data_IF_266509627877
#
_entry.id   IF_266509627877
#
_cell.length_a   1.000
_cell.length_b   1.000
_cell.length_c   1.000
_cell.angle_alpha   90.00
_cell.angle_beta   90.00
_cell.angle_gamma   90.00
#
_symmetry.space_group_name_H-M   'P 1'
#
loop_
_entity.id
_entity.type
_entity.pdbx_description
1 polymer ?
#
# COMPACT_ATOMS: atom_id res chain seq x y z
N UNK A 1 37.57 20.56 27.08
CA UNK A 1 36.41 19.42 27.49
C UNK A 1 35.10 20.35 27.35
N UNK A 2 34.85 20.15 25.68
CA UNK A 2 33.20 20.41 25.25
C UNK A 2 33.26 19.50 24.44
N UNK A 3 32.24 18.14 25.03
CA UNK A 3 31.16 17.36 24.41
C UNK A 3 30.00 17.21 25.22
N UNK A 4 29.16 17.77 24.78
CA UNK A 4 28.00 17.69 25.49
C UNK A 4 26.69 18.46 24.77
N UNK A 5 26.11 18.40 24.15
CA UNK A 5 24.58 19.11 24.20
C UNK A 5 23.84 18.62 22.55
N UNK A 6 24.51 17.89 21.50
CA UNK A 6 24.11 17.75 20.25
C UNK A 6 22.92 16.21 20.17
N UNK A 7 22.98 15.68 21.58
CA UNK A 7 22.16 14.58 21.19
C UNK A 7 20.65 14.48 22.18
N UNK A 8 20.39 15.83 22.77
CA UNK A 8 19.00 15.88 23.79
C UNK A 8 18.23 16.54 22.73
N UNK A 9 18.86 17.44 22.10
CA UNK A 9 18.14 18.25 21.15
C UNK A 9 17.04 17.62 19.92
N UNK A 10 18.39 16.23 19.26
CA UNK A 10 17.77 15.85 18.06
C UNK A 10 16.15 14.69 18.80
N UNK A 11 16.83 14.36 19.98
CA UNK A 11 15.70 13.46 20.61
C UNK A 11 14.47 14.40 20.89
N UNK A 12 14.35 15.22 21.23
CA UNK A 12 13.55 16.38 21.29
C UNK A 12 12.85 16.72 20.77
N UNK A 13 13.21 16.84 19.19
CA UNK A 13 13.28 17.21 17.62
C UNK A 13 12.05 16.16 17.26
N UNK A 14 12.90 14.87 17.31
CA UNK A 14 11.75 13.96 16.72
C UNK A 14 10.80 12.98 17.80
N UNK A 15 10.86 13.56 18.84
CA UNK A 15 9.82 13.21 20.04
C UNK A 15 8.68 14.35 19.46
N UNK A 16 9.02 15.54 19.36
CA UNK A 16 7.99 16.66 18.60
C UNK A 16 7.15 16.28 17.67
N UNK A 17 8.70 16.03 16.61
CA UNK A 17 7.61 15.78 14.82
C UNK A 17 7.14 14.32 15.06
N UNK A 18 6.90 12.92 15.96
CA UNK A 18 6.74 12.14 16.16
C UNK A 18 4.88 12.13 16.80
N UNK A 19 5.11 13.47 17.57
CA UNK A 19 3.16 13.70 17.88
C UNK A 19 3.41 14.36 17.09
N UNK A 20 3.53 15.65 16.58
CA UNK A 20 2.74 16.19 15.37
C UNK A 20 2.27 15.46 13.89
N UNK A 21 2.89 14.44 13.38
CA UNK A 21 2.85 13.34 12.57
C UNK A 21 1.88 12.13 12.58
N UNK A 22 1.67 11.76 13.93
CA UNK A 22 0.87 10.74 14.35
C UNK A 22 -0.28 11.52 14.89
N UNK A 23 -0.67 13.13 14.47
CA UNK A 23 -1.87 13.38 14.40
C UNK A 23 -2.73 12.62 13.95
N UNK A 24 -4.15 12.34 14.17
CA UNK A 24 -4.98 12.01 13.44
C UNK A 24 -5.42 12.73 12.37
N UNK A 25 -5.32 11.72 11.12
CA UNK A 25 -5.54 13.02 9.87
C UNK A 25 -6.72 12.21 8.96
N UNK A 26 -7.91 12.48 9.20
CA UNK A 26 -9.20 11.49 8.41
C UNK A 26 -8.96 11.58 7.23
N UNK A 27 -8.86 10.91 6.44
CA UNK A 27 -8.82 11.22 4.96
C UNK A 27 -10.60 11.74 4.66
N UNK A 28 -10.60 12.46 3.46
CA UNK A 28 -11.88 12.89 2.92
C UNK A 28 -12.21 11.66 2.14
N UNK A 29 -13.34 11.16 2.31
CA UNK A 29 -13.67 9.87 1.63
C UNK A 29 -14.52 10.40 0.37
N UNK A 30 -15.04 11.61 0.37
CA UNK A 30 -15.87 12.15 -0.69
C UNK A 30 -15.23 12.13 -1.79
N UNK A 31 -13.28 12.47 -1.88
CA UNK A 31 -12.48 12.03 -3.18
C UNK A 31 -12.52 11.44 -4.43
N UNK A 32 -12.53 10.88 -4.98
CA UNK A 32 -12.71 10.15 -5.82
C UNK A 32 -11.59 9.94 -6.97
N UNK A 33 -11.05 9.22 -7.91
CA UNK A 33 -10.51 9.56 -9.34
C UNK A 33 -11.40 9.49 -10.21
N UNK A 34 -10.84 10.41 -10.97
CA UNK A 34 -11.88 10.70 -12.58
C UNK A 34 -12.29 9.51 -12.94
N UNK A 35 -13.36 9.57 -13.57
CA UNK A 35 -14.52 8.50 -14.14
C UNK A 35 -13.77 7.78 -15.22
N UNK A 36 -12.75 8.69 -15.98
CA UNK A 36 -11.70 8.17 -17.08
C UNK A 36 -10.82 7.05 -16.46
N UNK A 37 -10.18 7.59 -15.53
CA UNK A 37 -9.52 6.46 -14.75
C UNK A 37 -9.45 5.40 -14.20
N UNK A 38 -10.57 5.55 -13.90
CA UNK A 38 -11.44 4.49 -13.40
C UNK A 38 -12.02 3.22 -14.51
N UNK A 39 -12.21 3.96 -15.44
CA UNK A 39 -12.79 3.22 -16.47
C UNK A 39 -11.82 2.34 -17.12
N UNK A 40 -10.60 3.03 -17.57
CA UNK A 40 -9.72 2.66 -17.84
C UNK A 40 -8.70 1.32 -17.34
N UNK A 41 -8.65 1.68 -16.08
CA UNK A 41 -8.42 0.60 -15.05
C UNK A 41 -9.04 -0.63 -14.84
N UNK A 42 -10.43 -0.30 -15.29
CA UNK A 42 -11.86 -0.93 -15.34
C UNK A 42 -11.35 -2.21 -16.50
N UNK A 43 -11.24 -1.78 -17.87
CA UNK A 43 -10.54 -2.45 -18.72
C UNK A 43 -9.49 -3.44 -18.63
N UNK A 44 -8.43 -2.89 -18.19
CA UNK A 44 -6.97 -3.59 -17.98
C UNK A 44 -7.50 -4.54 -16.38
N UNK A 45 -7.99 -4.07 -15.86
CA UNK A 45 -8.60 -5.11 -14.95
C UNK A 45 -9.47 -6.58 -15.64
N UNK A 46 -10.50 -6.62 -16.31
CA UNK A 46 -11.02 -7.15 -17.00
C UNK A 46 -9.88 -7.99 -18.04
N UNK A 47 -8.95 -7.76 -18.65
CA UNK A 47 -8.11 -7.87 -19.69
C UNK A 47 -7.46 -9.10 -18.65
N UNK A 48 -6.37 -8.52 -17.67
CA UNK A 48 -5.76 -9.48 -16.58
C UNK A 48 -6.65 -10.63 -15.69
N UNK A 49 -7.97 -9.94 -15.25
CA UNK A 49 -8.81 -11.29 -15.14
C UNK A 49 -8.94 -12.64 -16.25
N UNK A 50 -9.37 -12.03 -17.31
CA UNK A 50 -9.17 -13.09 -18.46
C UNK A 50 -8.01 -13.82 -18.89
N UNK A 51 -7.18 -13.47 -18.92
CA UNK A 51 -5.82 -13.95 -18.86
C UNK A 51 -5.39 -14.98 -17.82
N UNK A 52 -5.45 -14.16 -16.01
CA UNK A 52 -5.08 -15.10 -14.70
C UNK A 52 -6.47 -16.37 -14.99
N UNK A 53 -7.84 -16.11 -15.53
CA UNK A 53 -8.19 -17.36 -15.28
C UNK A 53 -8.25 -18.16 -16.54
N UNK A 54 -7.39 -17.81 -17.38
CA UNK A 54 -7.09 -19.21 -18.30
C UNK A 54 -5.11 -19.71 -18.30
N UNK A 55 -4.43 -18.83 -17.25
CA UNK A 55 -3.46 -19.46 -16.74
C UNK A 55 -3.08 -19.82 -15.63
N UNK A 56 -4.31 -20.25 -14.37
CA UNK A 56 -4.48 -20.53 -12.94
C UNK A 56 -5.50 -21.04 -12.66
N UNK A 57 -6.33 -21.93 -12.10
CA UNK A 57 -7.07 -22.37 -11.56
C UNK A 57 -7.19 -21.46 -10.26
N UNK A 58 -8.24 -20.35 -10.17
CA UNK A 58 -8.20 -19.12 -9.26
C UNK A 58 -9.49 -19.67 -8.90
N UNK A 59 -9.91 -19.54 -7.89
CA UNK A 59 -11.14 -19.25 -6.82
C UNK A 59 -10.67 -18.26 -5.64
N UNK A 60 -12.06 -17.13 -5.63
CA UNK A 60 -11.88 -16.33 -4.75
C UNK A 60 -13.33 -16.26 -3.80
N UNK A 61 -12.73 -15.86 -2.40
CA UNK A 61 -14.10 -16.20 -1.71
C UNK A 61 -14.31 -14.69 -0.54
N UNK A 62 -15.52 -14.15 -0.45
CA UNK A 62 -15.51 -12.99 0.52
C UNK A 62 -15.08 -11.89 -0.27
N UNK A 63 -15.83 -11.89 -1.83
CA UNK A 63 -15.56 -10.86 -2.63
C UNK A 63 -17.02 -9.71 -2.52
N UNK A 64 -17.96 -9.84 -1.84
CA UNK A 64 -18.58 -9.22 -1.41
C UNK A 64 -18.16 -8.04 0.15
N UNK A 65 -17.32 -8.09 0.73
CA UNK A 65 -15.94 -7.95 1.94
C UNK A 65 -15.29 -6.49 1.18
N UNK A 66 -15.38 -6.18 -0.35
CA UNK A 66 -14.46 -5.34 -1.00
C UNK A 66 -15.53 -4.33 -1.09
N UNK A 67 -15.29 -3.09 -0.04
CA UNK A 67 -15.47 -1.92 -0.54
C UNK A 67 -15.59 -1.25 -1.85
N UNK A 68 -16.85 -0.82 -2.01
CA UNK A 68 -16.78 -0.15 -3.30
C UNK A 68 -16.49 1.65 -3.66
N UNK A 69 -15.90 2.13 -2.64
CA UNK A 69 -15.40 3.37 -2.56
C UNK A 69 -14.09 3.21 -2.75
N UNK A 70 -13.34 4.73 -2.41
CA UNK A 70 -12.02 4.37 -2.49
C UNK A 70 -11.76 4.84 -1.02
N UNK A 71 -9.80 4.97 -0.53
CA UNK A 71 -9.14 5.07 0.00
C UNK A 71 -9.57 3.86 1.45
N UNK A 72 -9.47 2.83 1.01
CA UNK A 72 -9.02 1.35 1.75
C UNK A 72 -7.88 0.99 1.56
N UNK A 73 -7.82 0.40 2.92
CA UNK A 73 -6.10 -0.31 3.11
C UNK A 73 -6.44 -1.55 3.03
N UNK A 74 -5.86 -2.64 1.61
CA UNK A 74 -5.65 -3.57 1.59
C UNK A 74 -4.24 -4.26 2.27
N UNK A 75 -4.42 -4.94 3.19
CA UNK A 75 -3.47 -5.50 3.75
C UNK A 75 -3.59 -7.24 3.76
N UNK A 76 -2.45 -7.70 2.74
CA UNK A 76 -2.50 -8.91 2.52
C UNK A 76 -0.82 -9.83 2.73
N UNK A 77 -0.79 -11.04 3.38
CA UNK A 77 0.23 -11.86 3.36
C UNK A 77 0.85 -11.85 2.22
N UNK A 78 1.99 -11.98 2.15
CA UNK A 78 2.91 -12.18 0.69
C UNK A 78 3.89 -13.39 0.13
N UNK A 79 3.36 -13.80 -0.89
CA UNK A 79 4.01 -14.97 -1.04
C UNK A 79 4.64 -15.16 -2.83
N UNK A 80 3.71 -14.24 -3.38
CA UNK A 80 4.65 -13.76 -4.86
C UNK A 80 4.90 -12.66 -5.20
N UNK A 81 5.44 -12.42 -6.62
CA UNK A 81 5.37 -11.09 -7.28
C UNK A 81 3.88 -10.71 -7.80
N UNK A 82 2.89 -12.05 -7.78
CA UNK A 82 2.05 -11.57 -8.40
C UNK A 82 0.61 -11.03 -7.64
N UNK A 83 1.18 -11.21 -5.96
CA UNK A 83 0.24 -11.17 -5.35
C UNK A 83 -0.76 -9.47 -5.35
N UNK A 84 0.41 -8.58 -5.69
CA UNK A 84 -0.27 -7.44 -6.17
C UNK A 84 -1.69 -7.68 -6.97
N UNK A 85 -1.33 -8.58 -8.28
CA UNK A 85 -2.35 -8.20 -9.17
C UNK A 85 -3.61 -9.30 -8.94
N UNK A 86 -3.66 -10.42 -8.33
CA UNK A 86 -4.58 -11.16 -6.99
C UNK A 86 -5.17 -10.33 -6.66
N UNK A 87 -4.99 -9.44 -5.85
CA UNK A 87 -6.04 -8.36 -5.38
C UNK A 87 -6.55 -6.99 -6.32
N UNK A 88 -5.74 -6.65 -7.24
CA UNK A 88 -6.21 -5.94 -7.94
C UNK A 88 -7.32 -6.29 -8.95
N UNK A 89 -7.51 -7.39 -9.38
CA UNK A 89 -8.37 -8.15 -10.35
C UNK A 89 -9.86 -7.69 -9.95
N UNK A 90 -10.32 -7.92 -8.94
CA UNK A 90 -11.46 -7.93 -7.67
C UNK A 90 -12.11 -6.78 -7.18
N UNK A 91 -11.08 -5.46 -7.33
CA UNK A 91 -10.93 -4.24 -7.04
C UNK A 91 -11.39 -3.40 -8.07
N UNK A 92 -12.64 -2.61 -7.91
CA UNK A 92 -13.31 -1.34 -8.70
C UNK A 92 -12.42 -0.60 -8.73
N UNK A 93 -11.94 -0.20 -7.49
CA UNK A 93 -10.99 1.51 -7.12
C UNK A 93 -9.62 0.99 -7.59
N UNK A 94 -8.92 2.01 -8.19
CA UNK A 94 -7.52 2.16 -8.66
C UNK A 94 -6.69 1.85 -7.51
N UNK A 95 -6.15 0.47 -6.92
CA UNK A 95 -5.08 0.57 -6.13
C UNK A 95 -3.86 1.47 -6.45
N UNK A 96 -2.83 1.43 -5.28
CA UNK A 96 -1.43 1.88 -4.80
C UNK A 96 -0.82 1.19 -3.94
N UNK A 97 0.68 0.93 -4.29
CA UNK A 97 1.15 -0.40 -3.81
C UNK A 97 2.71 0.58 -3.04
N UNK A 98 2.71 -0.19 -1.72
CA UNK A 98 4.00 0.60 -1.00
C UNK A 98 4.94 -0.41 -1.57
N UNK A 99 6.34 -0.07 -2.71
CA UNK A 99 7.18 -0.78 -3.31
C UNK A 99 8.27 -0.82 -2.65
N UNK A 100 9.29 -1.59 -2.98
CA UNK A 100 10.62 -1.11 -2.56
C UNK A 100 11.59 -0.38 -3.25
N UNK A 101 12.18 0.63 -2.72
CA UNK A 101 12.81 2.16 -3.92
C UNK A 101 13.64 1.62 -4.65
N UNK A 102 14.82 0.08 -4.48
CA UNK A 102 15.05 -0.37 -5.50
C UNK A 102 14.42 -1.18 -7.06
N UNK A 103 13.11 -1.21 -7.01
CA UNK A 103 12.18 -1.49 -7.81
C UNK A 103 12.15 -0.52 -8.64
N UNK A 104 12.48 0.99 -8.58
CA UNK A 104 12.45 2.26 -9.17
C UNK A 104 13.61 2.42 -9.66
N UNK A 105 14.41 1.88 -9.43
CA UNK A 105 15.99 1.73 -10.21
C UNK A 105 16.52 0.65 -10.75
N UNK A 106 15.96 0.22 -11.47
CA UNK A 106 16.01 -1.05 -12.27
C UNK A 106 16.05 -0.11 -14.11
N UNK A 107 15.31 0.26 -14.32
CA UNK A 107 15.75 0.83 -15.56
C UNK A 107 14.17 1.69 -15.69
N UNK A 108 14.59 2.88 -16.74
CA UNK A 108 13.22 3.58 -17.21
C UNK A 108 12.21 3.36 -17.10
N UNK A 109 11.99 2.27 -17.87
CA UNK A 109 10.81 1.75 -18.39
C UNK A 109 10.21 1.02 -17.45
N UNK A 110 10.70 0.36 -16.99
CA UNK A 110 9.98 -0.57 -15.46
C UNK A 110 9.67 0.50 -14.48
N UNK A 111 10.52 1.65 -13.96
CA UNK A 111 10.05 2.41 -13.30
C UNK A 111 8.44 3.22 -13.54
N UNK A 112 8.73 3.82 -15.11
CA UNK A 112 7.53 4.36 -15.29
C UNK A 112 6.32 3.14 -15.31
N UNK A 113 6.49 2.33 -15.42
CA UNK A 113 5.41 1.47 -15.42
C UNK A 113 4.58 0.78 -14.47
N UNK A 114 5.76 0.46 -13.42
CA UNK A 114 5.38 0.18 -12.11
C UNK A 114 4.83 1.70 -11.36
N UNK A 115 5.02 2.81 -11.39
CA UNK A 115 4.09 4.26 -11.25
C UNK A 115 3.32 4.00 -12.13
N UNK A 116 2.79 4.28 -13.33
CA UNK A 116 1.82 4.23 -13.89
C UNK A 116 0.64 3.29 -12.93
N UNK A 117 1.21 1.88 -12.82
CA UNK A 117 0.23 1.15 -11.92
C UNK A 117 -0.28 1.18 -10.53
N UNK A 118 0.70 2.68 -10.26
CA UNK A 118 0.22 3.12 -8.94
C UNK A 118 1.21 2.60 -7.82
N UNK A 119 2.19 2.20 -7.98
CA UNK A 119 3.38 2.09 -6.55
C UNK A 119 3.93 2.82 -6.75
N UNK A 120 4.74 3.43 -5.11
CA UNK A 120 5.41 4.24 -5.02
C UNK A 120 6.76 3.64 -3.88
N UNK A 121 8.05 4.50 -3.91
CA UNK A 121 8.99 3.99 -3.29
C UNK A 121 9.01 4.13 -1.77
N UNK A 122 9.19 3.10 -1.32
CA UNK A 122 9.73 2.60 0.45
C UNK A 122 10.74 2.72 0.82
N UNK A 123 11.94 2.98 1.13
CA UNK A 123 12.98 2.69 1.91
C UNK A 123 12.80 2.24 3.09
N UNK A 124 12.84 0.63 3.50
CA UNK A 124 12.88 -0.24 4.81
C UNK A 124 13.90 -0.14 6.06
N UNK A 125 13.16 0.04 6.51
CA UNK A 125 14.04 -0.09 7.74
C UNK A 125 14.22 1.67 8.64
N UNK A 126 14.05 2.58 7.74
CA UNK A 126 14.14 4.01 8.04
C UNK A 126 12.41 4.06 8.68
N UNK A 127 12.28 4.51 10.32
CA UNK A 127 10.47 4.65 9.98
C UNK A 127 10.63 6.03 9.28
N UNK A 128 10.66 5.84 8.25
CA UNK A 128 9.90 7.10 7.27
C UNK A 128 8.82 7.84 7.11
N UNK A 129 8.26 8.55 8.05
CA UNK A 129 7.09 9.30 8.43
C UNK A 129 6.61 10.02 7.00
N UNK A 130 7.67 10.36 6.13
CA UNK A 130 7.43 10.56 4.34
C UNK A 130 6.41 9.59 3.91
N UNK A 131 6.79 8.24 3.91
CA UNK A 131 5.86 7.03 3.38
C UNK A 131 4.15 7.16 4.24
N UNK A 132 4.29 7.47 5.94
CA UNK A 132 2.69 7.84 5.81
C UNK A 132 2.31 8.93 5.41
N UNK A 133 2.77 9.81 5.16
CA UNK A 133 2.09 11.03 4.62
C UNK A 133 2.21 10.44 3.04
N UNK A 134 3.00 10.39 2.33
CA UNK A 134 2.73 9.74 0.97
C UNK A 134 1.16 8.08 0.81
N UNK A 135 1.52 7.23 2.28
CA UNK A 135 0.37 6.62 1.64
C UNK A 135 -1.14 7.11 2.11
N UNK A 136 -1.08 8.21 3.10
CA UNK A 136 -2.42 9.01 3.43
C UNK A 136 -2.82 9.92 2.51
N UNK A 137 -1.93 10.48 1.42
CA UNK A 137 -2.13 11.30 0.04
C UNK A 137 -2.49 10.54 -0.62
N UNK A 138 -2.09 9.07 -1.02
CA UNK A 138 -2.99 8.21 -2.19
C UNK A 138 -4.34 7.78 -1.78
N UNK A 139 -4.49 8.29 -0.15
CA UNK A 139 -5.96 7.26 0.08
C UNK A 139 -6.58 8.57 -0.06
N UNK A 140 -6.50 9.63 0.23
CA UNK A 140 -6.81 10.85 0.26
C UNK A 140 -7.69 11.27 -1.15
N UNK A 141 -6.52 11.14 -2.22
CA UNK A 141 -6.95 10.55 -4.16
C UNK A 141 -7.65 9.78 -4.25
N UNK A 142 -8.50 9.25 -3.50
CA UNK A 142 -9.77 8.61 -3.63
C UNK A 142 -8.85 6.98 -4.43
N UNK A 143 -7.90 6.82 -4.09
CA UNK A 143 -7.02 5.44 -4.32
C UNK A 143 -7.55 4.36 -2.97
N UNK A 144 -7.18 3.13 -3.58
CA UNK A 144 -7.11 2.04 -2.32
C UNK A 144 -5.40 1.56 -2.00
N UNK A 145 -5.26 1.03 -1.20
CA UNK A 145 -3.91 1.20 -0.64
C UNK A 145 -3.35 -0.30 -0.31
N UNK A 146 -2.48 -0.75 -1.34
CA UNK A 146 -2.32 -2.39 -0.60
C UNK A 146 -0.67 -2.22 0.09
N UNK A 147 -0.72 -2.85 1.10
CA UNK A 147 0.26 -3.46 1.90
C UNK A 147 0.65 -4.79 2.39
N UNK A 148 1.51 -5.10 2.03
CA UNK A 148 1.81 -6.43 2.34
C UNK A 148 2.53 -6.24 4.17
N UNK A 149 1.76 -6.53 5.22
CA UNK A 149 2.45 -5.91 6.51
C UNK A 149 3.98 -6.87 6.82
N UNK A 150 3.81 -7.91 6.39
CA UNK A 150 5.52 -8.60 6.16
C UNK A 150 6.71 -7.87 6.23
N UNK A 151 6.19 -6.83 4.89
CA UNK A 151 7.59 -6.28 4.31
C UNK A 151 8.48 -6.79 3.52
N UNK A 152 8.04 -8.25 3.40
CA UNK A 152 8.83 -9.08 2.06
C UNK A 152 8.10 -10.03 1.98
N UNK A 153 8.51 -11.22 0.59
CA UNK A 153 7.70 -12.43 0.36
C UNK A 153 8.12 -13.43 1.21
N UNK A 154 7.18 -14.08 1.74
CA UNK A 154 7.63 -15.68 2.27
C UNK A 154 7.98 -16.21 1.33
N UNK A 155 9.08 -17.13 2.03
CA UNK A 155 9.93 -18.09 1.02
C UNK A 155 9.49 -19.45 1.60
N UNK A 156 8.57 -19.99 2.88
CA UNK A 156 8.27 -20.83 2.96
C UNK A 156 6.99 -21.23 3.23
N UNK A 157 6.46 -20.34 2.40
CA UNK A 157 4.95 -20.22 2.28
C UNK A 157 3.86 -20.04 3.79
N UNK A 158 4.35 -19.84 4.66
CA UNK A 158 3.72 -19.21 5.67
C UNK A 158 3.60 -17.98 6.19
N UNK A 159 2.92 -17.46 6.73
CA UNK A 159 2.64 -15.82 7.24
C UNK A 159 3.47 -15.52 8.32
N UNK A 160 4.62 -15.00 7.74
CA UNK A 160 5.30 -13.87 8.83
C UNK A 160 5.32 -13.15 9.65
N UNK A 161 5.88 -12.53 10.30
CA UNK A 161 5.64 -11.36 11.48
C UNK A 161 4.74 -10.21 10.64
N UNK A 162 3.90 -9.49 11.02
CA UNK A 162 3.77 -8.51 10.37
C UNK A 162 3.94 -6.98 11.02
N UNK A 163 4.31 -6.09 10.26
CA UNK A 163 4.90 -4.32 10.86
C UNK A 163 3.81 -4.05 10.98
N UNK A 164 4.14 -3.11 11.75
CA UNK A 164 2.80 -2.13 13.09
C UNK A 164 2.27 -0.80 11.45
N UNK A 165 3.01 -0.89 10.22
CA UNK A 165 2.97 0.40 9.42
C UNK A 165 1.31 0.49 9.04
N UNK A 166 0.36 -0.55 8.64
CA UNK A 166 -1.00 -0.90 8.28
C UNK A 166 -1.76 -0.24 9.60
N UNK A 167 -1.49 -0.69 10.99
CA UNK A 167 -2.53 0.22 12.14
C UNK A 167 -1.73 1.47 12.02
N UNK A 168 -0.84 2.04 12.00
CA UNK A 168 -0.36 3.14 12.21
C UNK A 168 -0.86 4.00 10.86
N UNK A 169 -0.77 3.57 9.73
CA UNK A 169 -1.63 4.36 8.54
C UNK A 169 -2.95 4.70 8.61
N UNK A 170 -4.01 3.45 9.31
CA UNK A 170 -4.98 3.14 9.34
C UNK A 170 -5.83 3.71 10.83
N UNK A 171 -4.62 4.15 11.81
CA UNK A 171 -5.25 4.93 12.90
C UNK A 171 -5.34 6.41 12.89
N UNK A 172 -3.68 6.44 11.69
CA UNK A 172 -4.01 7.97 11.29
C UNK A 172 -4.97 8.34 10.24
N UNK A 173 -5.33 8.26 9.43
CA UNK A 173 -6.03 8.32 8.09
C UNK A 173 -7.70 7.79 8.73
N UNK A 174 -7.51 7.04 9.63
CA UNK A 174 -8.96 6.81 9.83
C UNK A 174 -10.20 5.81 8.85
N UNK A 175 -9.72 5.22 8.65
CA UNK A 175 -9.63 4.33 7.39
C UNK A 175 -10.21 2.59 7.85
N UNK A 176 -10.75 1.77 6.79
CA UNK A 176 -11.00 0.60 7.25
C UNK A 176 -10.11 -0.26 6.58
N UNK A 177 -9.64 -1.37 6.98
CA UNK A 177 -8.59 -2.37 6.83
C UNK A 177 -9.49 -3.25 6.19
N UNK A 178 -8.76 -3.81 5.16
CA UNK A 178 -9.38 -5.13 4.47
C UNK A 178 -8.36 -6.00 4.57
N UNK A 179 -8.85 -6.98 5.74
CA UNK A 179 -7.70 -8.25 5.24
C UNK A 179 -7.73 -9.03 4.18
N UNK A 180 -6.95 -9.66 3.43
CA UNK A 180 -7.06 -10.06 2.22
C UNK A 180 -5.88 -11.62 2.61
N UNK A 181 -6.62 -13.09 2.12
CA UNK A 181 -5.49 -14.06 2.49
C UNK A 181 -5.30 -14.43 1.28
N UNK A 182 -4.14 -14.86 0.62
CA UNK A 182 -3.46 -15.55 -0.27
C UNK A 182 -2.95 -16.54 -0.05
N UNK A 183 -3.58 -17.86 -0.89
CA UNK A 183 -3.20 -19.16 -0.76
C UNK A 183 -2.76 -20.04 -2.20
N UNK A 184 -1.74 -20.88 -2.07
CA UNK A 184 -1.08 -21.62 -3.02
C UNK A 184 -0.13 -22.34 -2.68
#
# INVERSE_FOLDING_TARGET
>A
MKKKNTDVTDKSERKVRSHELMAVRPIDKSNHLSPVRVCIYGLFRWLVLGIYHIMFNISFEGLENIPKDGGNIFAANHRSYQDPMFIAIHTRVPLSYMAKQELFEVNKAFKWLITAFGAFPVQRGKGDTAVIDTAIDKLNMGRNLTIFPEGTRSKDGKVGKGKTGVALIAAVAQTKVVPVGINF
#
